data_IF_630411207132
#
_entry.id   IF_630411207132
#
_cell.length_a   1.000
_cell.length_b   1.000
_cell.length_c   1.000
_cell.angle_alpha   90.00
_cell.angle_beta   90.00
_cell.angle_gamma   90.00
#
_symmetry.space_group_name_H-M   'P 1'
#
loop_
_entity.id
_entity.type
_entity.pdbx_description
1 polymer ?
#
# COMPACT_ATOMS: atom_id res chain seq x y z
N UNK A 1 10.59 -0.56 -2.12
CA UNK A 1 9.69 -0.59 -2.35
C UNK A 1 8.09 0.78 -1.65
N UNK A 2 8.07 1.59 -2.64
CA UNK A 2 7.22 2.82 -2.15
C UNK A 2 6.09 2.78 -1.33
N UNK A 3 5.65 1.58 -1.25
CA UNK A 3 4.41 1.26 -0.26
C UNK A 3 4.45 0.60 0.86
N UNK A 4 4.28 0.46 1.98
CA UNK A 4 3.75 -0.20 3.19
C UNK A 4 2.66 0.20 3.90
N UNK A 5 2.33 -0.98 4.61
CA UNK A 5 1.06 -1.33 5.35
C UNK A 5 1.30 -0.96 6.93
N UNK A 6 0.21 -0.38 7.45
CA UNK A 6 0.20 0.00 8.80
C UNK A 6 -1.30 -0.34 9.86
N UNK A 7 -0.87 -2.03 9.23
CA UNK A 7 -2.58 -2.40 10.37
C UNK A 7 -3.57 -2.34 9.32
N UNK A 8 -4.11 -1.14 8.95
CA UNK A 8 -5.45 -1.67 8.15
C UNK A 8 -5.07 -0.18 6.68
N UNK A 9 -4.06 0.48 7.00
CA UNK A 9 -3.71 1.77 6.43
C UNK A 9 -2.48 1.05 5.37
N UNK A 10 -2.63 1.89 4.16
CA UNK A 10 -1.54 1.93 3.19
C UNK A 10 -1.11 2.56 2.88
N UNK A 11 0.71 3.25 2.96
CA UNK A 11 0.91 5.02 2.84
C UNK A 11 1.96 4.16 1.85
N UNK A 12 1.88 5.14 0.96
CA UNK A 12 2.52 5.49 -0.35
C UNK A 12 3.58 6.40 -0.08
N UNK A 13 5.04 5.84 -0.42
CA UNK A 13 5.87 6.75 -0.47
C UNK A 13 6.31 7.70 -1.61
N UNK A 14 6.47 9.14 -1.79
CA UNK A 14 6.64 9.88 -2.51
C UNK A 14 7.32 11.35 -2.42
N UNK A 15 8.21 11.32 -2.63
CA UNK A 15 9.48 11.78 -2.85
C UNK A 15 9.69 12.50 -1.66
N UNK A 16 10.33 11.59 -1.10
CA UNK A 16 10.90 10.60 0.48
C UNK A 16 9.54 11.12 1.22
N UNK A 17 8.23 11.17 1.09
CA UNK A 17 7.57 11.12 2.18
C UNK A 17 6.47 10.09 2.15
N UNK A 18 5.96 10.09 3.34
CA UNK A 18 4.78 8.91 3.57
C UNK A 18 3.61 9.57 3.35
N UNK A 19 2.85 9.05 2.18
CA UNK A 19 1.42 9.37 2.98
C UNK A 19 0.28 8.55 2.93
N UNK A 20 -0.90 8.73 3.36
CA UNK A 20 -1.73 7.91 3.00
C UNK A 20 -2.29 7.24 2.07
N UNK A 21 -1.90 6.41 0.95
CA UNK A 21 -2.52 5.62 -0.05
C UNK A 21 -4.28 5.60 0.39
N UNK A 22 -4.35 4.46 0.88
CA UNK A 22 -5.89 3.97 1.29
C UNK A 22 -6.05 3.58 2.65
N UNK A 23 -7.02 3.61 2.88
CA UNK A 23 -7.75 3.14 3.98
C UNK A 23 -8.71 1.99 3.92
N UNK A 24 -8.11 0.97 4.46
CA UNK A 24 -8.96 -0.03 4.05
C UNK A 24 -9.86 -0.51 5.52
N UNK A 25 -11.17 -1.37 5.35
CA UNK A 25 -11.72 -1.94 6.16
C UNK A 25 -11.63 -2.69 6.93
N UNK A 26 -10.36 -3.98 6.97
CA UNK A 26 -10.16 -4.72 7.41
C UNK A 26 -8.23 -4.99 7.44
N UNK A 27 -7.74 -5.58 8.17
CA UNK A 27 -5.93 -6.19 7.92
C UNK A 27 -6.51 -6.53 6.39
N UNK A 28 -7.39 -7.99 6.01
CA UNK A 28 -7.30 -8.76 5.04
C UNK A 28 -7.09 -7.99 3.54
N UNK A 29 -8.30 -6.78 3.85
CA UNK A 29 -8.24 -5.75 2.59
C UNK A 29 -6.98 -5.17 2.35
N UNK A 30 -6.30 -4.96 3.60
CA UNK A 30 -5.19 -4.01 3.24
C UNK A 30 -4.14 -5.14 2.65
N UNK A 31 -3.95 -6.00 3.25
CA UNK A 31 -2.96 -7.15 2.37
C UNK A 31 -2.98 -7.66 1.16
N UNK A 32 -4.60 -7.57 0.74
CA UNK A 32 -5.37 -7.90 -0.90
C UNK A 32 -4.75 -6.54 -1.35
N UNK A 33 -4.74 -5.05 -0.83
CA UNK A 33 -4.50 -4.14 -1.80
C UNK A 33 -3.09 -3.71 -2.08
N UNK A 34 -2.77 -4.00 -1.24
CA UNK A 34 -0.92 -4.27 -1.60
C UNK A 34 -0.47 -5.29 -1.95
N UNK A 35 -0.88 -6.31 -1.86
CA UNK A 35 -0.42 -7.65 -2.79
C UNK A 35 -1.29 -7.07 -4.57
N UNK A 36 -1.96 -6.23 -4.63
CA UNK A 36 -2.34 -5.98 -5.85
C UNK A 36 -1.37 -4.42 -6.34
N UNK A 37 -1.22 -3.90 -5.47
CA UNK A 37 -0.13 -2.85 -6.18
C UNK A 37 1.03 -2.77 -6.19
N UNK A 38 1.75 -3.98 -5.14
CA UNK A 38 3.08 -4.62 -5.54
C UNK A 38 3.28 -5.26 -6.65
N UNK A 39 1.87 -6.13 -7.29
CA UNK A 39 1.85 -6.71 -8.55
C UNK A 39 2.22 -5.74 -9.64
N UNK A 40 1.62 -4.61 -9.70
CA UNK A 40 1.27 -3.36 -10.83
C UNK A 40 2.84 -2.80 -10.55
N UNK A 41 3.42 -2.81 -9.75
CA UNK A 41 4.90 -2.07 -9.65
C UNK A 41 5.88 -3.00 -10.19
N UNK A 42 5.76 -4.41 -10.41
CA UNK A 42 6.54 -5.46 -10.96
C UNK A 42 6.54 -5.83 -12.65
N UNK A 43 5.13 -4.96 -12.79
CA UNK A 43 5.01 -5.44 -14.20
C UNK A 43 5.11 -4.36 -15.00
N UNK A 44 5.99 -3.25 -14.35
CA UNK A 44 6.25 -2.11 -15.30
C UNK A 44 7.66 -2.53 -15.64
#
# INVERSE_FOLDING_TARGET
MPYKREGKIIYHKKSGRWSIKQRCGSVDKAKAAMRILQNLEKNE
#
